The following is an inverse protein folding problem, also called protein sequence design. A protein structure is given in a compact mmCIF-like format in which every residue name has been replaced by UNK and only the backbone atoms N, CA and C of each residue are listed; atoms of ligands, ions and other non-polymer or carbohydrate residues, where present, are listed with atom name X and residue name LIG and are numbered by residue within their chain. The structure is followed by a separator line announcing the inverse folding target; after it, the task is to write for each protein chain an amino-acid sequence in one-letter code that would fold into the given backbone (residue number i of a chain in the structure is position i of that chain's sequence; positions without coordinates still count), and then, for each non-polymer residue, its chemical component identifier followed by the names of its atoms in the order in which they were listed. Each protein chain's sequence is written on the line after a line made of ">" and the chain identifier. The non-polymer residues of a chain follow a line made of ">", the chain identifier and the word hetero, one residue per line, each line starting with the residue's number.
data_IF_870366757988
#
_entry.id   IF_870366757988
#
_cell.length_a   1.000
_cell.length_b   1.000
_cell.length_c   1.000
_cell.angle_alpha   90.00
_cell.angle_beta   90.00
_cell.angle_gamma   90.00
#
_symmetry.space_group_name_H-M   'P 1'
#
loop_
_entity.id
_entity.type
_entity.pdbx_description
1 polymer ?
#
# COMPACT_ATOMS: atom_id res chain seq x y z
N UNK A 1 2.25 -11.24 -3.94
CA UNK A 1 3.67 -9.81 -4.34
C UNK A 1 3.88 -10.54 -5.79
N UNK A 2 3.61 -11.75 -6.56
CA UNK A 2 4.19 -11.68 -8.48
C UNK A 2 3.19 -10.58 -9.51
N UNK A 3 2.13 -10.35 -8.85
CA UNK A 3 1.89 -8.94 -9.97
C UNK A 3 2.41 -8.26 -9.46
N UNK A 4 2.49 -7.24 -8.31
CA UNK A 4 3.57 -6.31 -8.12
C UNK A 4 5.08 -6.34 -8.61
N UNK A 5 5.60 -7.42 -8.45
CA UNK A 5 6.73 -8.03 -8.95
C UNK A 5 7.02 -7.89 -10.20
N UNK A 6 5.77 -8.50 -11.01
CA UNK A 6 5.77 -7.98 -12.76
C UNK A 6 5.82 -6.68 -13.00
N UNK A 7 4.94 -6.48 -12.17
CA UNK A 7 4.12 -4.84 -12.90
C UNK A 7 6.12 -4.04 -12.96
N UNK A 8 6.31 -3.77 -11.57
CA UNK A 8 7.68 -3.06 -11.71
C UNK A 8 8.81 -3.69 -12.20
N UNK A 9 8.73 -5.08 -12.42
CA UNK A 9 9.72 -5.18 -13.49
C UNK A 9 10.03 -5.46 -15.01
N UNK A 10 8.94 -4.99 -15.23
CA UNK A 10 8.58 -4.59 -16.61
C UNK A 10 9.77 -2.88 -17.08
N UNK A 11 10.53 -2.28 -15.89
CA UNK A 11 11.54 -1.20 -16.48
C UNK A 11 12.59 -1.56 -16.17
N UNK A 12 13.34 -1.05 -17.60
CA UNK A 12 14.58 -1.62 -18.19
C UNK A 12 15.57 -1.00 -17.20
N UNK A 13 15.33 0.17 -16.32
CA UNK A 13 16.51 0.91 -15.75
C UNK A 13 16.45 0.39 -14.49
N UNK A 14 15.60 0.29 -13.57
CA UNK A 14 15.37 -0.57 -12.53
C UNK A 14 15.87 -1.34 -11.99
N UNK A 15 16.18 -1.89 -10.96
CA UNK A 15 16.40 -3.35 -10.63
C UNK A 15 15.53 -3.56 -8.99
N UNK A 16 14.75 -4.52 -9.26
CA UNK A 16 13.91 -4.93 -7.93
C UNK A 16 14.76 -5.23 -7.13
N UNK A 17 14.78 -4.25 -5.87
CA UNK A 17 15.51 -4.71 -4.40
C UNK A 17 14.81 -5.54 -3.49
N UNK A 18 13.65 -5.45 -3.17
CA UNK A 18 12.77 -5.94 -2.47
C UNK A 18 11.28 -5.66 -2.99
N UNK A 19 10.10 -6.12 -2.86
CA UNK A 19 8.48 -6.22 -3.04
C UNK A 19 8.29 -7.19 -1.87
N UNK A 20 7.59 -6.33 -0.69
CA UNK A 20 6.84 -6.96 0.46
C UNK A 20 5.59 -6.02 0.73
N UNK A 21 4.56 -7.01 1.08
CA UNK A 21 3.77 -6.52 2.33
C UNK A 21 4.16 -6.07 3.39
N UNK A 22 3.58 -5.19 3.85
CA UNK A 22 3.90 -4.10 5.18
C UNK A 22 3.13 -5.25 6.38
N UNK A 23 3.74 -5.65 7.16
CA UNK A 23 2.76 -6.29 8.77
C UNK A 23 1.85 -5.22 9.40
N UNK A 24 2.35 -4.06 9.59
CA UNK A 24 1.48 -3.01 10.43
C UNK A 24 0.25 -2.14 9.63
N UNK A 25 -0.90 -2.98 8.87
CA UNK A 25 -1.57 -2.50 8.07
C UNK A 25 -2.59 -2.05 8.89
N UNK A 26 -3.15 -2.54 10.14
CA UNK A 26 -4.15 -2.00 10.53
C UNK A 26 -4.09 -0.42 11.68
N UNK A 27 -2.87 -0.81 12.08
CA UNK A 27 -2.23 0.51 12.78
C UNK A 27 -1.86 1.99 12.03
N UNK A 28 -1.72 1.75 10.93
CA UNK A 28 -1.59 2.10 9.92
C UNK A 28 -2.71 3.20 9.48
N UNK A 29 -3.69 2.29 9.25
CA UNK A 29 -5.06 3.04 8.78
C UNK A 29 -5.74 3.02 10.10
N UNK A 30 -5.67 2.57 11.52
CA UNK A 30 -6.55 3.33 12.55
C UNK A 30 -6.00 4.95 12.35
N UNK A 31 -4.43 5.21 12.35
CA UNK A 31 -3.69 6.65 12.67
C UNK A 31 -4.32 7.55 11.35
N UNK A 32 -4.22 6.64 9.79
CA UNK A 32 -5.19 7.37 8.70
C UNK A 32 -6.38 8.10 9.16
N UNK A 33 -7.45 7.34 9.53
CA UNK A 33 -8.57 7.33 9.92
C UNK A 33 -8.65 8.46 10.80
N UNK A 34 -7.85 8.80 11.47
CA UNK A 34 -8.40 9.61 12.82
C UNK A 34 -7.98 11.06 12.18
N UNK A 35 -7.73 11.18 11.05
CA UNK A 35 -7.12 12.70 10.26
C UNK A 35 -8.36 13.23 10.13
N UNK A 36 -8.42 14.83 9.89
CA UNK A 36 -9.84 15.19 9.96
C UNK A 36 -9.64 15.89 7.86
N UNK A 37 -8.52 14.95 7.20
CA UNK A 37 -8.23 15.85 6.06
C UNK A 37 -9.30 14.92 5.22
N UNK A 38 -9.47 15.77 4.40
CA UNK A 38 -11.01 15.35 3.28
C UNK A 38 -10.98 13.61 2.73
N UNK A 39 -9.86 13.52 2.37
CA UNK A 39 -9.36 11.83 1.83
C UNK A 39 -9.67 10.71 2.82
N UNK A 40 -9.00 11.23 4.54
CA UNK A 40 -9.54 10.31 5.46
C UNK A 40 -10.91 10.37 6.27
N UNK A 41 -11.72 11.28 6.08
CA UNK A 41 -12.86 11.24 6.22
C UNK A 41 -13.73 10.59 5.11
N UNK A 42 -13.20 10.58 3.80
CA UNK A 42 -14.02 9.78 2.57
C UNK A 42 -13.71 8.67 2.82
N UNK A 43 -12.66 8.07 2.94
CA UNK A 43 -12.18 6.77 3.50
C UNK A 43 -13.15 6.20 4.27
N UNK A 44 -13.14 6.75 5.56
CA UNK A 44 -14.08 5.87 7.00
C UNK A 44 -14.97 5.32 6.25
N UNK A 45 -15.90 6.13 5.50
CA UNK A 45 -17.17 4.93 5.17
C UNK A 45 -17.08 3.41 3.89
N UNK A 46 -15.95 3.46 3.70
CA UNK A 46 -15.27 2.38 2.96
C UNK A 46 -14.69 0.99 4.11
N UNK A 47 -13.74 2.03 5.38
CA UNK A 47 -13.40 0.80 6.18
C UNK A 47 -14.28 0.18 6.80
N UNK A 48 -15.33 1.17 7.13
CA UNK A 48 -15.86 0.76 8.07
C UNK A 48 -17.28 -0.65 7.65
N UNK A 49 -17.46 0.45 6.30
CA UNK A 49 -18.39 -1.14 5.48
C UNK A 49 -17.20 -1.98 5.16
N UNK A 50 -16.35 -2.20 6.03
CA UNK A 50 -15.46 -3.83 5.98
C UNK A 50 -14.22 -3.69 4.80
N UNK A 51 -14.07 -2.83 3.88
CA UNK A 51 -13.39 -2.26 2.75
C UNK A 51 -11.96 -2.71 2.96
N UNK A 52 -11.67 -2.59 3.99
CA UNK A 52 -10.13 -2.62 4.68
C UNK A 52 -9.47 -4.35 4.49
N UNK A 53 -10.80 -5.29 4.77
CA UNK A 53 -10.63 -6.49 3.73
C UNK A 53 -9.50 -6.44 2.85
N UNK A 54 -9.43 -6.17 2.20
CA UNK A 54 -8.99 -5.87 0.50
C UNK A 54 -8.07 -5.01 0.39
N UNK A 55 -7.82 -4.42 1.64
CA UNK A 55 -6.54 -3.46 1.27
C UNK A 55 -5.27 -3.61 2.06
N UNK A 56 -4.34 -3.60 2.11
CA UNK A 56 -2.70 -3.99 1.99
C UNK A 56 -1.89 -2.69 1.77
N UNK A 57 -0.57 -2.52 2.27
CA UNK A 57 0.64 -1.65 1.90
C UNK A 57 1.35 -2.75 1.50
N UNK A 58 2.02 -2.21 0.52
CA UNK A 58 2.86 -2.70 0.05
C UNK A 58 4.58 -1.57 -0.54
N UNK A 59 5.58 -2.49 0.34
CA UNK A 59 6.76 -1.46 0.22
C UNK A 59 7.78 -2.55 -0.93
N UNK A 60 7.94 -1.18 -1.79
CA UNK A 60 8.97 -1.52 -2.90
C UNK A 60 9.80 -0.93 -3.22
N UNK A 61 11.44 -1.69 -3.16
CA UNK A 61 12.87 -0.41 -3.06
C UNK A 61 13.34 -0.98 -4.19
N UNK A 62 13.61 -0.24 -5.06
CA UNK A 62 13.91 -0.20 -6.46
C UNK A 62 15.29 0.64 -6.66
N UNK A 63 16.34 -0.14 -7.06
CA UNK A 63 17.84 0.45 -7.19
C UNK A 63 18.11 0.84 -9.34
N UNK A 64 18.15 2.02 -8.94
CA UNK A 64 18.28 2.71 -10.72
C UNK A 64 19.34 1.97 -11.17
N UNK A 65 19.68 1.17 -12.16
CA UNK A 65 21.24 0.97 -13.05
C UNK A 65 22.04 1.98 -13.33
#
# INVERSE_FOLDING_TARGET
>A
MEYWSKMVGSCRNAEIITVEEMESNEEVWADWLKQENEYAVGDRKAMEAGGGKYLNFIAIVLRKK
#
